data_IF_748829925178
#
_entry.id   IF_748829925178
#
_cell.length_a   1.000
_cell.length_b   1.000
_cell.length_c   1.000
_cell.angle_alpha   90.00
_cell.angle_beta   90.00
_cell.angle_gamma   90.00
#
_symmetry.space_group_name_H-M   'P 1'
#
loop_
_entity.id
_entity.type
_entity.pdbx_description
1 polymer ?
#
# COMPACT_ATOMS: atom_id res chain seq x y z
N UNK A 1 14.88 6.83 -10.47
CA UNK A 1 14.83 5.18 -9.73
C UNK A 1 15.99 4.71 -10.71
N UNK A 2 16.59 3.76 -9.69
CA UNK A 2 17.66 3.05 -9.78
C UNK A 2 17.52 1.36 -9.80
N UNK A 3 17.79 0.47 -10.51
CA UNK A 3 17.74 -0.86 -10.01
C UNK A 3 19.22 -1.25 -9.94
N UNK A 4 19.82 -1.93 -9.42
CA UNK A 4 20.99 -2.76 -9.09
C UNK A 4 20.83 -4.06 -8.60
N UNK A 5 21.79 -4.81 -9.21
CA UNK A 5 21.88 -5.75 -8.54
C UNK A 5 22.36 -6.37 -7.22
N UNK A 6 22.78 -7.32 -6.71
CA UNK A 6 23.17 -7.86 -5.48
C UNK A 6 24.92 -7.08 -5.28
N UNK A 7 25.71 -7.19 -6.53
CA UNK A 7 27.05 -7.14 -6.42
C UNK A 7 27.06 -5.37 -6.55
N UNK A 8 26.14 -4.69 -6.68
CA UNK A 8 26.01 -3.15 -6.81
C UNK A 8 25.96 -3.04 -8.07
N UNK A 9 26.27 -3.62 -9.50
CA UNK A 9 26.08 -3.27 -10.53
C UNK A 9 24.49 -2.79 -11.10
N UNK A 10 24.84 -1.21 -11.60
CA UNK A 10 22.99 -0.99 -12.18
C UNK A 10 22.85 -1.70 -13.20
N UNK A 11 21.57 -1.97 -13.12
CA UNK A 11 20.79 -3.13 -14.48
C UNK A 11 20.35 -1.77 -15.27
N UNK A 12 19.48 -0.98 -14.68
CA UNK A 12 19.01 -0.18 -14.93
C UNK A 12 18.74 1.65 -13.90
N UNK A 13 18.19 2.99 -14.71
CA UNK A 13 18.12 4.01 -14.36
C UNK A 13 17.32 4.39 -15.26
N UNK A 14 16.71 5.33 -14.53
CA UNK A 14 15.52 6.61 -15.30
C UNK A 14 15.14 7.33 -14.48
N UNK A 15 14.74 8.52 -15.12
CA UNK A 15 13.95 10.05 -14.35
C UNK A 15 12.81 9.93 -14.91
N UNK A 16 11.84 9.96 -13.89
CA UNK A 16 10.47 9.95 -14.33
C UNK A 16 10.19 11.63 -15.15
N UNK A 17 10.90 12.07 -14.91
CA UNK A 17 10.79 13.31 -16.25
C UNK A 17 10.83 13.09 -17.06
N UNK A 18 11.72 12.36 -17.83
CA UNK A 18 12.36 11.89 -19.26
C UNK A 18 11.03 10.85 -20.15
N UNK A 19 9.91 10.16 -18.97
CA UNK A 19 9.01 10.18 -19.98
C UNK A 19 7.66 11.02 -19.59
N UNK A 20 7.45 11.81 -18.60
CA UNK A 20 6.46 13.01 -18.75
C UNK A 20 6.88 13.99 -17.41
N UNK A 21 7.14 15.20 -17.84
CA UNK A 21 7.28 16.70 -17.08
C UNK A 21 6.48 16.27 -15.92
N UNK A 22 5.23 16.50 -15.94
CA UNK A 22 4.18 16.79 -15.13
C UNK A 22 4.27 15.38 -14.01
N UNK A 23 5.28 14.32 -14.11
CA UNK A 23 4.91 13.24 -13.10
C UNK A 23 6.35 13.13 -12.34
N UNK A 24 6.14 13.15 -10.70
CA UNK A 24 6.59 13.52 -9.76
C UNK A 24 6.84 12.07 -9.27
N UNK A 25 7.58 11.31 -8.27
CA UNK A 25 7.36 11.04 -7.62
C UNK A 25 7.81 11.15 -5.94
N UNK A 26 7.06 11.30 -4.71
CA UNK A 26 7.52 11.78 -3.42
C UNK A 26 7.46 10.83 -2.34
N UNK A 27 8.21 10.05 -1.68
CA UNK A 27 8.21 9.40 -0.30
C UNK A 27 7.88 10.18 0.39
N UNK A 28 6.82 10.07 1.46
CA UNK A 28 6.62 10.56 2.87
C UNK A 28 6.98 9.77 3.94
N UNK A 29 6.73 10.29 5.20
CA UNK A 29 6.39 9.14 6.38
C UNK A 29 4.81 9.56 6.40
N UNK A 30 4.61 8.21 6.41
CA UNK A 30 2.75 7.72 6.82
C UNK A 30 2.31 8.85 8.02
N UNK A 31 3.22 8.61 9.14
CA UNK A 31 2.95 9.62 10.06
C UNK A 31 2.39 10.98 9.79
N UNK A 32 3.36 11.76 9.18
CA UNK A 32 3.71 12.98 8.45
C UNK A 32 1.94 13.24 7.87
N UNK A 33 1.80 12.49 6.71
CA UNK A 33 0.95 12.30 5.92
C UNK A 33 -0.60 12.74 6.78
N UNK A 34 -0.75 11.58 7.55
CA UNK A 34 -2.01 10.90 8.40
C UNK A 34 -2.51 12.58 9.80
N UNK A 35 -1.16 12.99 10.01
CA UNK A 35 -1.26 14.41 11.15
C UNK A 35 -1.31 15.47 10.15
N UNK A 36 -1.09 15.58 8.85
CA UNK A 36 -1.16 16.45 7.81
C UNK A 36 -3.18 16.48 7.91
N UNK A 37 -3.57 14.90 7.28
CA UNK A 37 -4.73 14.94 6.79
C UNK A 37 -5.53 15.28 8.11
N UNK A 38 -5.09 15.13 9.28
CA UNK A 38 -6.21 15.08 10.04
C UNK A 38 -5.95 16.55 11.02
N UNK A 39 -5.64 17.11 10.84
CA UNK A 39 -5.18 18.66 11.09
C UNK A 39 -6.07 19.46 10.36
N UNK A 40 -6.59 18.93 9.16
CA UNK A 40 -7.71 19.86 7.96
C UNK A 40 -9.13 19.07 8.56
N UNK A 41 -9.18 18.36 9.35
CA UNK A 41 -10.12 18.21 9.89
C UNK A 41 -11.06 18.77 11.51
N UNK A 42 -12.47 18.84 11.70
CA UNK A 42 -13.07 19.52 12.25
C UNK A 42 -12.26 19.15 13.86
N UNK A 43 -12.36 19.97 14.61
CA UNK A 43 -12.13 19.23 16.09
C UNK A 43 -12.52 17.54 16.90
N UNK A 44 -13.82 17.86 16.59
CA UNK A 44 -14.57 16.68 16.99
C UNK A 44 -14.95 15.99 16.06
N UNK A 45 -14.11 15.44 14.97
CA UNK A 45 -14.20 14.78 13.70
C UNK A 45 -13.94 12.87 13.90
N UNK A 46 -12.83 13.39 14.58
CA UNK A 46 -12.30 12.13 15.19
C UNK A 46 -12.10 11.47 16.39
N UNK A 47 -12.52 10.34 17.29
CA UNK A 47 -12.94 9.65 18.15
C UNK A 47 -11.76 8.46 17.67
N UNK A 48 -11.14 8.56 19.32
CA UNK A 48 -10.16 7.65 19.09
C UNK A 48 -10.58 6.76 20.38
N UNK A 49 -9.93 5.27 20.16
CA UNK A 49 -10.40 4.15 21.18
C UNK A 49 -11.82 3.65 20.66
N UNK A 50 -12.35 4.01 19.66
CA UNK A 50 -13.64 3.24 19.45
C UNK A 50 -13.32 2.21 18.24
N UNK A 51 -13.18 0.74 18.37
CA UNK A 51 -12.94 -0.02 17.86
C UNK A 51 -14.19 -0.58 17.74
N UNK A 52 -14.73 -0.84 16.42
CA UNK A 52 -16.30 -1.41 16.24
C UNK A 52 -15.85 -3.14 16.75
N UNK A 53 -16.70 -3.50 17.08
CA UNK A 53 -17.04 -5.00 17.39
C UNK A 53 -18.11 -5.59 17.06
N UNK A 54 -19.51 -4.81 16.14
CA UNK A 54 -20.51 -5.57 15.45
C UNK A 54 -20.90 -4.18 14.36
N UNK A 55 -21.77 -5.11 13.55
CA UNK A 55 -21.99 -4.34 12.40
C UNK A 55 -23.23 -4.86 11.63
N UNK A 56 -24.59 -4.27 11.74
CA UNK A 56 -25.53 -4.74 11.48
C UNK A 56 -26.89 -4.07 10.82
N UNK A 57 -27.32 -4.54 10.05
CA UNK A 57 -28.59 -4.12 9.44
C UNK A 57 -29.65 -3.64 10.04
N UNK A 58 -29.97 -2.38 10.21
CA UNK A 58 -31.40 -2.15 10.75
C UNK A 58 -32.78 -2.11 9.95
N UNK A 59 -33.96 -2.48 10.12
CA UNK A 59 -35.02 -2.83 9.39
C UNK A 59 -35.47 -1.05 9.47
N UNK A 60 -35.00 -0.36 9.92
CA UNK A 60 -35.03 1.30 8.98
C UNK A 60 -34.02 1.85 8.03
N UNK A 61 -33.71 0.49 7.55
CA UNK A 61 -32.65 1.29 6.19
C UNK A 61 -31.49 1.51 6.81
N UNK A 62 -31.36 1.83 7.81
CA UNK A 62 -29.62 2.95 8.66
C UNK A 62 -29.20 1.33 9.29
N UNK A 63 -27.35 1.45 9.20
CA UNK A 63 -26.59 0.33 9.67
C UNK A 63 -25.97 1.08 10.96
N UNK A 64 -26.64 -0.05 11.96
CA UNK A 64 -26.25 -0.19 13.55
C UNK A 64 -24.72 -0.38 13.31
N UNK A 65 -24.21 -0.04 14.26
CA UNK A 65 -22.91 0.05 14.66
C UNK A 65 -22.19 -0.70 16.20
N UNK A 66 -21.99 -1.48 16.77
CA UNK A 66 -21.81 -1.79 18.48
C UNK A 66 -19.98 -0.96 18.38
N UNK A 67 -19.40 -0.79 18.82
CA UNK A 67 -17.98 -0.27 19.48
C UNK A 67 -17.78 -1.64 20.79
N UNK A 68 -16.56 -1.99 21.00
CA UNK A 68 -16.01 -2.60 21.97
C UNK A 68 -16.65 -2.30 23.58
N UNK A 69 -16.57 -0.81 23.59
CA UNK A 69 -17.39 -0.11 24.76
C UNK A 69 -18.60 -0.48 25.28
N UNK A 70 -19.63 -1.23 24.14
CA UNK A 70 -21.02 -1.18 24.38
C UNK A 70 -21.35 -0.35 23.27
N UNK A 71 -20.75 1.31 23.42
CA UNK A 71 -21.32 2.09 22.40
C UNK A 71 -22.64 1.45 21.12
N UNK A 72 -23.35 2.17 21.24
CA UNK A 72 -24.61 1.75 19.85
C UNK A 72 -24.36 3.35 18.76
N UNK A 73 -23.97 3.16 17.69
CA UNK A 73 -24.02 4.50 16.64
C UNK A 73 -24.84 3.88 15.79
N UNK A 74 -25.98 4.76 14.90
CA UNK A 74 -26.92 4.64 13.80
C UNK A 74 -26.66 5.47 12.78
N UNK A 75 -25.60 4.41 11.59
CA UNK A 75 -25.34 5.71 10.42
C UNK A 75 -26.46 5.56 9.19
N UNK A 76 -27.01 6.41 8.50
CA UNK A 76 -27.21 6.41 7.38
C UNK A 76 -25.69 5.88 5.58
N UNK A 77 -25.02 6.45 6.02
CA UNK A 77 -23.92 6.16 5.61
C UNK A 77 -22.74 5.70 6.54
N UNK A 78 -21.78 4.18 6.23
CA UNK A 78 -20.62 4.31 6.77
C UNK A 78 -19.08 3.40 5.60
N UNK A 79 -18.52 4.10 5.81
CA UNK A 79 -17.07 3.85 4.87
C UNK A 79 -16.30 3.30 6.00
N UNK A 80 -16.49 2.25 5.23
CA UNK A 80 -15.32 0.98 5.68
C UNK A 80 -13.56 1.41 5.23
N UNK A 81 -12.82 1.89 6.06
CA UNK A 81 -11.38 2.27 5.71
C UNK A 81 -10.45 1.47 6.59
N UNK A 82 -10.97 0.24 7.57
CA UNK A 82 -10.55 -0.08 8.73
C UNK A 82 -9.51 -1.61 7.32
N UNK A 83 -8.69 -1.10 6.59
CA UNK A 83 -7.88 -2.25 6.41
C UNK A 83 -8.09 -3.46 5.89
N UNK A 84 -7.13 -4.11 5.79
CA UNK A 84 -7.09 -5.43 5.13
C UNK A 84 -7.84 -6.43 6.01
N UNK A 85 -8.08 -6.08 7.00
CA UNK A 85 -8.40 -7.28 7.67
C UNK A 85 -9.69 -6.20 8.43
N UNK A 86 -10.40 -5.76 7.49
CA UNK A 86 -11.81 -4.93 7.41
C UNK A 86 -12.37 -5.81 8.02
N UNK A 87 -13.30 -5.65 9.38
CA UNK A 87 -14.65 -6.12 9.76
C UNK A 87 -16.07 -5.71 9.16
N UNK A 88 -15.57 -4.63 8.62
CA UNK A 88 -16.93 -4.10 7.81
C UNK A 88 -16.84 -5.24 6.40
N UNK A 89 -15.94 -5.35 5.62
CA UNK A 89 -15.60 -6.28 4.50
C UNK A 89 -16.34 -7.72 4.79
N UNK A 90 -15.35 -8.12 5.99
CA UNK A 90 -16.10 -9.80 6.79
C UNK A 90 -17.24 -9.51 6.81
N UNK A 91 -18.16 -8.40 7.39
CA UNK A 91 -19.87 -8.58 7.23
C UNK A 91 -20.51 -8.28 5.61
N UNK A 92 -19.61 -7.89 5.19
CA UNK A 92 -19.83 -7.63 3.64
C UNK A 92 -19.77 -9.29 3.23
N UNK A 93 -19.23 -10.07 3.47
CA UNK A 93 -18.86 -11.70 3.02
C UNK A 93 -17.13 -11.92 2.29
N UNK A 94 -16.97 -10.96 2.70
CA UNK A 94 -15.10 -10.61 2.01
C UNK A 94 -14.15 -11.92 2.68
N UNK A 95 -13.41 -12.77 2.24
CA UNK A 95 -13.20 -13.70 2.74
C UNK A 95 -11.68 -13.40 3.15
N UNK A 96 -11.19 -14.09 4.12
CA UNK A 96 -10.03 -13.24 5.12
C UNK A 96 -8.96 -13.53 4.13
N UNK A 97 -8.24 -12.18 4.52
CA UNK A 97 -6.53 -12.28 3.76
C UNK A 97 -5.58 -13.27 3.78
N UNK A 98 -5.15 -13.36 2.65
CA UNK A 98 -4.24 -14.80 2.99
C UNK A 98 -2.93 -14.37 2.77
N UNK A 99 -1.96 -15.32 3.47
CA UNK A 99 -0.58 -15.08 3.53
C UNK A 99 -0.35 -15.24 1.96
N UNK A 100 0.69 -14.33 1.49
CA UNK A 100 1.45 -14.62 -0.19
C UNK A 100 2.53 -15.24 -0.32
N UNK A 101 3.20 -15.69 0.76
CA UNK A 101 4.00 -16.21 0.71
C UNK A 101 5.76 -15.98 0.68
N UNK A 102 5.46 -14.14 1.53
CA UNK A 102 6.93 -13.51 1.78
C UNK A 102 6.11 -12.36 3.09
N UNK A 103 7.72 -12.09 3.39
CA UNK A 103 7.38 -11.33 4.46
C UNK A 103 8.54 -10.20 3.86
N UNK A 104 8.13 -8.77 4.81
CA UNK A 104 9.03 -7.69 4.47
C UNK A 104 9.29 -7.23 6.06
N UNK A 105 11.12 -6.76 6.39
CA UNK A 105 11.32 -5.67 7.10
C UNK A 105 11.31 -4.43 6.39
N UNK A 106 10.88 -3.55 7.20
CA UNK A 106 10.85 -1.55 7.43
C UNK A 106 11.79 -0.99 8.46
N UNK A 107 12.01 -0.10 7.65
CA UNK A 107 12.97 0.49 8.67
C UNK A 107 13.21 1.95 8.26
N UNK A 108 13.32 3.10 8.63
CA UNK A 108 13.27 4.57 8.81
C UNK A 108 15.02 5.01 9.23
N UNK A 109 16.35 4.95 8.31
CA UNK A 109 17.52 5.22 8.84
C UNK A 109 17.43 6.55 9.11
N UNK A 110 17.79 6.82 10.48
CA UNK A 110 17.60 8.30 11.03
C UNK A 110 19.43 8.81 10.80
N UNK A 111 19.56 10.23 10.10
CA UNK A 111 20.83 10.84 9.54
C UNK A 111 20.55 12.18 10.44
N UNK A 112 21.27 12.45 11.62
CA UNK A 112 20.84 13.84 12.26
C UNK A 112 21.58 15.03 11.74
N UNK A 113 22.89 14.81 10.95
CA UNK A 113 23.58 16.07 10.61
C UNK A 113 23.37 15.44 8.99
N UNK A 114 22.31 14.88 8.45
CA UNK A 114 21.82 15.16 7.42
C UNK A 114 22.03 13.86 6.18
N UNK A 115 21.38 13.60 5.16
CA UNK A 115 21.32 12.25 4.85
C UNK A 115 21.95 12.06 3.36
N UNK A 116 22.89 11.36 3.08
CA UNK A 116 23.42 11.78 1.82
C UNK A 116 23.07 11.46 0.35
N UNK A 117 22.17 11.26 0.36
CA UNK A 117 21.14 10.16 -0.58
C UNK A 117 20.53 10.79 -1.87
N UNK A 118 20.95 10.72 -3.10
CA UNK A 118 19.74 11.36 -4.27
C UNK A 118 18.41 11.35 -3.82
N UNK A 119 17.87 11.96 -4.32
CA UNK A 119 16.22 11.71 -4.08
C UNK A 119 15.75 11.02 -5.50
N UNK A 120 16.30 9.46 -4.82
CA UNK A 120 16.02 8.79 -5.92
C UNK A 120 15.12 7.22 -5.38
N UNK A 121 14.34 6.84 -5.88
CA UNK A 121 13.90 5.65 -5.39
C UNK A 121 14.75 4.40 -5.53
N UNK A 122 15.72 3.84 -5.14
CA UNK A 122 17.22 2.56 -5.33
C UNK A 122 16.05 0.83 -4.85
N UNK A 123 16.28 0.39 -5.84
CA UNK A 123 16.06 -1.39 -5.85
C UNK A 123 17.00 -2.01 -6.01
N UNK A 124 17.39 -3.04 -4.73
CA UNK A 124 18.66 -4.14 -5.28
C UNK A 124 18.03 -5.04 -5.35
N UNK A 125 17.77 -6.05 -6.39
CA UNK A 125 17.07 -7.17 -6.70
C UNK A 125 18.49 -8.99 -6.52
N UNK A 126 17.99 -9.35 -5.36
CA UNK A 126 18.28 -10.75 -5.30
C UNK A 126 17.54 -11.98 -5.96
N UNK A 127 17.63 -12.85 -4.87
CA UNK A 127 17.06 -14.05 -5.30
C UNK A 127 16.52 -14.61 -4.57
N UNK A 128 15.01 -14.80 -4.60
CA UNK A 128 14.05 -14.65 -3.88
C UNK A 128 14.48 -13.53 -2.35
N UNK A 129 14.41 -12.76 -2.66
CA UNK A 129 14.89 -11.85 -1.78
C UNK A 129 15.20 -10.01 -2.78
N UNK A 130 14.70 -9.08 -2.36
CA UNK A 130 14.36 -7.63 -3.01
C UNK A 130 15.11 -6.59 -1.64
N UNK A 131 15.53 -5.48 -2.07
CA UNK A 131 15.33 -4.65 -1.18
C UNK A 131 15.26 -3.18 -1.76
N UNK A 132 15.20 -2.02 -1.19
CA UNK A 132 14.83 -0.68 -1.35
C UNK A 132 15.37 0.48 -0.64
N UNK A 133 15.79 1.21 -0.75
CA UNK A 133 15.52 2.37 -0.33
C UNK A 133 15.23 3.65 -0.96
N UNK A 134 14.80 4.64 -0.10
CA UNK A 134 14.37 6.07 -0.81
C UNK A 134 14.55 7.07 0.35
N UNK A 135 14.89 8.49 0.27
CA UNK A 135 15.13 9.47 1.00
C UNK A 135 13.56 10.12 0.91
N UNK A 136 12.95 10.77 2.24
CA UNK A 136 11.66 10.62 2.63
C UNK A 136 12.15 12.12 3.14
N UNK A 137 13.10 12.66 3.94
CA UNK A 137 13.20 13.76 4.13
C UNK A 137 15.16 14.24 4.37
N UNK A 138 15.52 15.76 4.44
CA UNK A 138 16.46 15.67 4.74
C UNK A 138 17.52 14.85 5.80
N UNK A 139 16.90 14.37 6.71
CA UNK A 139 17.19 13.39 7.63
C UNK A 139 17.25 11.94 7.75
N UNK A 140 16.13 11.43 7.01
CA UNK A 140 15.68 10.15 7.11
C UNK A 140 15.24 10.04 5.61
N UNK A 141 15.51 8.02 5.44
CA UNK A 141 15.57 7.83 4.75
C UNK A 141 14.84 6.13 4.84
N UNK A 142 13.86 5.89 4.21
CA UNK A 142 13.14 4.57 4.43
C UNK A 142 13.84 3.50 3.56
N UNK A 143 13.63 2.23 4.00
CA UNK A 143 14.34 1.33 3.30
C UNK A 143 12.93 -0.16 3.72
N UNK A 144 13.31 -0.82 2.57
CA UNK A 144 12.71 -2.70 3.03
C UNK A 144 13.54 -3.07 2.70
N UNK A 145 13.70 -4.65 3.32
CA UNK A 145 13.58 -5.99 2.85
C UNK A 145 12.51 -6.95 3.11
N UNK A 146 12.31 -7.15 1.51
CA UNK A 146 11.37 -8.10 1.51
C UNK A 146 11.71 -9.76 0.85
N UNK A 147 11.55 -10.80 1.37
CA UNK A 147 11.83 -12.29 1.18
C UNK A 147 10.75 -13.19 1.43
N UNK A 148 11.15 -14.12 0.26
CA UNK A 148 10.35 -15.27 0.77
C UNK A 148 10.82 -16.24 2.32
N UNK A 149 9.38 -16.33 2.22
CA UNK A 149 9.20 -17.04 3.30
C UNK A 149 8.09 -18.31 3.57
N UNK A 150 8.13 -19.43 3.23
CA UNK A 150 7.16 -20.54 3.00
C UNK A 150 6.02 -20.28 4.29
N UNK A 151 6.33 -19.49 5.56
CA UNK A 151 5.10 -18.93 6.87
C UNK A 151 5.31 -17.82 6.89
N UNK A 152 4.85 -17.53 8.02
CA UNK A 152 4.69 -15.81 8.74
C UNK A 152 5.71 -16.35 9.67
N UNK A 153 6.02 -17.22 10.19
CA UNK A 153 6.79 -17.44 11.27
C UNK A 153 5.93 -16.84 12.45
N UNK A 154 6.85 -16.89 13.80
CA UNK A 154 6.38 -16.00 14.85
C UNK A 154 6.03 -14.72 15.02
N UNK A 155 5.57 -14.35 15.66
CA UNK A 155 5.63 -12.28 15.71
C UNK A 155 6.97 -12.02 16.79
N UNK A 156 7.69 -11.82 15.98
CA UNK A 156 8.37 -11.20 16.67
C UNK A 156 8.72 -9.64 17.11
N UNK A 157 8.61 -9.51 18.45
CA UNK A 157 9.12 -8.07 18.90
C UNK A 157 9.98 -7.26 19.31
N UNK A 158 11.02 -8.37 19.78
CA UNK A 158 11.98 -7.68 19.76
C UNK A 158 12.79 -7.05 18.98
N UNK A 159 12.94 -5.31 19.10
CA UNK A 159 13.42 -4.58 18.37
C UNK A 159 14.87 -5.28 17.62
N UNK A 160 16.05 -5.65 18.58
CA UNK A 160 17.18 -6.23 18.12
C UNK A 160 17.23 -7.55 17.43
N UNK A 161 16.45 -8.02 17.94
CA UNK A 161 16.49 -9.40 16.77
C UNK A 161 15.54 -9.14 15.32
N UNK A 162 14.94 -7.98 15.38
CA UNK A 162 14.46 -7.47 14.03
C UNK A 162 15.53 -7.09 12.78
N UNK A 163 16.54 -5.93 13.89
CA UNK A 163 17.53 -5.57 13.05
C UNK A 163 18.50 -6.77 12.80
N UNK A 164 18.56 -7.20 13.56
CA UNK A 164 20.14 -8.60 13.13
C UNK A 164 19.59 -9.50 12.16
N UNK A 165 18.13 -9.76 12.07
CA UNK A 165 17.63 -10.32 11.36
C UNK A 165 17.50 -10.01 9.44
N UNK A 166 17.13 -8.25 9.57
CA UNK A 166 17.37 -7.52 8.23
C UNK A 166 18.33 -7.49 7.94
N UNK A 167 19.33 -7.32 8.71
CA UNK A 167 20.98 -7.35 8.30
C UNK A 167 21.70 -8.97 7.61
N UNK A 168 21.31 -10.32 8.58
CA UNK A 168 21.80 -11.33 8.23
C UNK A 168 21.52 -10.98 6.92
N UNK A 169 20.08 -11.22 6.18
CA UNK A 169 19.34 -11.56 4.75
C UNK A 169 20.30 -10.26 3.65
N UNK A 170 20.65 -9.52 4.51
CA UNK A 170 21.39 -8.41 2.84
C UNK A 170 23.02 -8.03 3.59
N UNK A 171 23.49 -9.32 4.07
CA UNK A 171 24.91 -8.70 4.60
C UNK A 171 25.75 -8.41 3.81
N UNK A 172 25.59 -9.33 2.49
CA UNK A 172 26.49 -9.51 1.25
C UNK A 172 26.38 -8.70 0.28
N UNK A 173 25.19 -7.63 0.19
CA UNK A 173 24.73 -6.79 -0.36
C UNK A 173 25.37 -4.64 -0.33
N UNK A 174 25.18 -3.98 -1.66
CA UNK A 174 25.91 -2.39 -0.72
C UNK A 174 25.60 -2.42 -0.12
N UNK A 175 26.92 -1.75 0.54
CA UNK A 175 27.49 -1.50 1.92
C UNK A 175 26.50 0.09 2.54
N UNK A 176 25.70 0.68 1.61
CA UNK A 176 24.90 1.77 1.07
C UNK A 176 23.52 1.20 2.16
N UNK A 177 23.21 0.16 1.83
CA UNK A 177 21.91 -0.21 2.17
C UNK A 177 22.23 -0.84 3.79
N UNK A 178 23.44 -1.77 3.78
CA UNK A 178 23.57 -1.77 5.60
C UNK A 178 23.76 -0.51 6.16
N UNK A 179 24.39 0.14 5.71
CA UNK A 179 25.07 1.42 7.00
C UNK A 179 23.28 2.34 6.90
N UNK A 180 22.36 2.55 6.36
CA UNK A 180 21.03 2.77 6.12
C UNK A 180 20.60 1.85 7.40
N UNK A 181 20.34 0.56 6.99
CA UNK A 181 19.54 -0.50 8.35
C UNK A 181 20.23 -0.02 9.80
N UNK A 182 20.98 0.14 9.61
CA UNK A 182 22.34 -0.01 10.93
C UNK A 182 22.49 1.26 11.50
N UNK A 183 21.97 2.41 10.87
CA UNK A 183 21.44 3.86 11.32
C UNK A 183 19.87 3.86 11.54
N UNK A 184 19.25 3.07 11.75
CA UNK A 184 17.93 3.33 12.00
C UNK A 184 17.28 2.49 13.30
N UNK A 185 17.13 3.38 14.01
CA UNK A 185 16.86 3.01 15.39
C UNK A 185 15.91 1.78 15.57
N UNK A 186 16.74 0.88 16.51
CA UNK A 186 16.07 -0.60 16.61
C UNK A 186 14.49 -0.66 16.67
N UNK A 187 13.33 0.49 17.60
CA UNK A 187 12.67 0.29 17.64
C UNK A 187 11.74 0.88 17.12
N UNK A 188 11.85 1.40 15.45
CA UNK A 188 11.33 1.29 14.76
C UNK A 188 11.19 0.74 13.28
N UNK A 189 12.14 -0.84 13.66
CA UNK A 189 11.99 -1.41 12.45
C UNK A 189 11.34 -2.25 13.03
N UNK A 190 10.23 -2.86 11.80
CA UNK A 190 9.15 -3.68 11.63
C UNK A 190 9.31 -4.74 10.94
N UNK A 191 8.88 -6.04 10.77
CA UNK A 191 8.49 -7.12 10.13
C UNK A 191 7.74 -7.39 9.93
N UNK A 192 6.87 -7.75 8.56
CA UNK A 192 5.10 -7.89 8.73
C UNK A 192 5.18 -8.98 7.12
N UNK A 193 4.21 -10.18 7.68
CA UNK A 193 3.98 -11.35 6.95
C UNK A 193 2.94 -10.04 5.59
N UNK A 194 3.35 -10.44 4.37
CA UNK A 194 2.51 -9.65 3.18
C UNK A 194 1.44 -10.25 3.40
N UNK A 195 0.11 -10.23 3.31
CA UNK A 195 -1.32 -10.66 3.03
C UNK A 195 -1.93 -10.21 2.12
N UNK A 196 -2.52 -10.82 0.94
CA UNK A 196 -3.29 -10.48 -0.10
C UNK A 196 -4.96 -11.39 0.09
N UNK A 197 -6.42 -10.02 -0.10
CA UNK A 197 -7.66 -10.85 -0.42
C UNK A 197 -8.04 -11.24 -2.11
N UNK A 198 -7.13 -10.55 -2.84
CA UNK A 198 -7.43 -11.31 -4.27
C UNK A 198 -6.50 -11.72 -5.25
N UNK A 199 -6.45 -13.33 -4.51
CA UNK A 199 -5.21 -14.13 -5.69
C UNK A 199 -6.38 -14.68 -6.98
N UNK A 200 -7.22 -13.84 -7.23
CA UNK A 200 -8.35 -14.19 -8.84
C UNK A 200 -9.46 -13.83 -8.36
N UNK A 201 -9.93 -12.72 -8.33
CA UNK A 201 -11.86 -12.90 -7.74
C UNK A 201 -12.31 -13.07 -9.28
N UNK A 202 -13.40 -14.01 -9.63
CA UNK A 202 -13.55 -14.61 -10.86
C UNK A 202 -14.68 -13.23 -11.06
N UNK A 203 -15.17 -12.48 -10.42
CA UNK A 203 -16.55 -11.50 -10.61
C UNK A 203 -15.68 -10.27 -9.60
N UNK A 204 -16.33 -9.23 -10.14
CA UNK A 204 -16.12 -7.54 -9.50
C UNK A 204 -17.14 -8.25 -7.95
N UNK A 205 -15.84 -7.69 -6.87
CA UNK A 205 -16.17 -7.75 -5.66
C UNK A 205 -17.29 -6.50 -5.40
N UNK A 206 -18.51 -6.35 -4.81
CA UNK A 206 -19.39 -5.27 -4.75
C UNK A 206 -18.60 -4.22 -4.15
N UNK A 207 -18.46 -2.93 -4.42
CA UNK A 207 -17.86 -1.96 -3.28
C UNK A 207 -18.47 -1.56 -2.11
N UNK A 208 -20.07 -1.69 -2.35
CA UNK A 208 -21.08 -1.55 -1.25
C UNK A 208 -22.22 -2.33 -1.13
N UNK A 209 -23.09 -2.04 -0.29
CA UNK A 209 -24.32 -3.36 -0.10
C UNK A 209 -25.19 -2.37 0.89
N UNK A 210 -25.59 -1.50 0.52
CA UNK A 210 -26.83 -0.26 1.37
C UNK A 210 -26.38 0.69 1.61
N UNK A 211 -26.24 1.25 2.48
CA UNK A 211 -25.72 2.38 2.65
C UNK A 211 -24.08 2.38 3.50
N UNK A 212 -23.40 0.70 3.32
CA UNK A 212 -21.98 0.70 3.78
C UNK A 212 -20.89 0.57 2.32
N UNK A 213 -20.12 1.16 2.41
CA UNK A 213 -18.98 1.19 1.20
C UNK A 213 -17.73 0.91 1.98
N UNK A 214 -17.04 -0.06 1.02
CA UNK A 214 -15.28 -0.09 1.80
C UNK A 214 -14.11 0.85 0.60
N UNK A 215 -13.29 1.26 0.96
CA UNK A 215 -12.73 1.81 0.13
C UNK A 215 -10.65 1.39 0.72
N UNK A 216 -10.15 1.76 -0.06
CA UNK A 216 -8.38 1.60 0.12
C UNK A 216 -8.19 0.06 0.62
N UNK A 217 -7.26 -0.81 1.41
CA UNK A 217 -7.61 -2.22 1.53
C UNK A 217 -8.28 -2.28 2.33
N UNK A 218 -9.55 -2.20 2.77
CA UNK A 218 -10.96 -2.67 2.95
C UNK A 218 -11.32 -3.28 2.14
N UNK A 219 -11.28 -2.70 0.54
CA UNK A 219 -12.24 -3.20 -0.85
C UNK A 219 -10.72 -4.31 -1.49
N UNK A 220 -10.11 -3.17 -1.57
CA UNK A 220 -8.94 -3.43 -2.41
C UNK A 220 -6.87 -3.72 -1.92
N UNK A 221 -7.36 -4.80 -0.98
CA UNK A 221 -5.94 -4.55 -0.96
C UNK A 221 -4.70 -4.72 -2.05
N UNK A 222 -3.62 -4.50 -1.59
CA UNK A 222 -2.61 -4.68 -2.84
C UNK A 222 -1.15 -5.09 -2.11
N UNK A 223 -0.16 -5.74 -2.69
CA UNK A 223 0.74 -6.19 -2.19
C UNK A 223 1.77 -4.79 -2.63
N UNK A 224 2.87 -4.64 -1.81
CA UNK A 224 3.30 -2.83 -2.17
C UNK A 224 4.22 -2.78 -3.07
N UNK A 225 4.15 -3.62 -4.37
CA UNK A 225 5.12 -3.91 -4.84
C UNK A 225 5.07 -2.94 -6.29
N UNK A 226 3.94 -1.65 -6.28
CA UNK A 226 3.92 -0.76 -6.85
C UNK A 226 3.65 0.16 -5.99
N UNK A 227 3.68 0.22 -4.98
CA UNK A 227 3.83 1.52 -4.26
C UNK A 227 2.37 2.13 -4.27
N UNK A 228 0.96 1.70 -4.82
CA UNK A 228 0.14 2.48 -5.18
C UNK A 228 -1.36 1.98 -4.42
N UNK A 229 -1.40 1.42 -3.01
CA UNK A 229 -1.95 1.34 -2.60
C UNK A 229 -2.39 2.58 -1.34
N UNK A 230 -2.05 3.21 -1.15
CA UNK A 230 -1.81 4.45 -0.63
C UNK A 230 -2.75 5.53 -1.62
N UNK A 231 -1.96 5.59 -2.31
CA UNK A 231 -2.71 6.52 -3.36
C UNK A 231 -4.10 6.32 -4.29
N UNK A 232 -4.17 5.24 -4.44
CA UNK A 232 -5.80 4.45 -4.26
C UNK A 232 -6.75 5.22 -3.65
N UNK A 233 -6.07 4.56 -2.35
CA UNK A 233 -6.97 4.86 -1.16
C UNK A 233 -7.63 6.47 -1.32
N UNK A 234 -6.87 7.10 -1.44
CA UNK A 234 -6.66 8.73 -1.69
C UNK A 234 -7.63 9.04 -3.18
N UNK A 235 -7.18 8.62 -4.34
CA UNK A 235 -8.60 8.18 -5.26
C UNK A 235 -9.94 8.19 -4.89
N UNK A 236 -10.04 6.85 -4.17
CA UNK A 236 -11.21 6.47 -3.74
C UNK A 236 -11.34 7.39 -2.77
N UNK A 237 -11.01 8.09 -2.23
CA UNK A 237 -11.68 9.17 -1.20
C UNK A 237 -12.10 10.49 -1.98
N UNK A 238 -11.58 10.75 -3.09
CA UNK A 238 -11.74 11.88 -3.98
C UNK A 238 -13.31 11.89 -5.07
N UNK A 239 -12.90 10.06 -5.50
CA UNK A 239 -14.17 9.66 -6.16
C UNK A 239 -15.35 9.58 -5.95
N UNK A 240 -15.46 9.13 -4.47
CA UNK A 240 -16.58 8.63 -3.30
C UNK A 240 -17.36 10.05 -2.98
N UNK A 241 -16.58 11.07 -2.40
CA UNK A 241 -16.91 12.26 -2.04
C UNK A 241 -17.91 12.95 -3.57
N UNK A 242 -16.82 12.61 -4.36
CA UNK A 242 -17.78 13.57 -5.65
C UNK A 242 -19.31 12.37 -5.74
N UNK A 243 -19.18 11.38 -6.03
CA UNK A 243 -20.48 10.49 -6.13
C UNK A 243 -21.53 11.12 -5.46
N UNK A 244 -20.57 11.01 -3.73
CA UNK A 244 -22.31 11.06 -2.50
C UNK A 244 -22.53 12.51 -2.92
N UNK A 245 -21.44 13.81 -3.02
CA UNK A 245 -22.20 15.30 -3.14
C UNK A 245 -22.94 15.47 -4.23
N UNK A 246 -22.43 14.68 -5.47
CA UNK A 246 -23.60 14.53 -6.52
C UNK A 246 -25.01 14.48 -6.72
N UNK A 247 -25.33 12.85 -5.59
CA UNK A 247 -26.54 12.46 -5.14
C UNK A 247 -27.51 13.74 -4.14
N UNK A 248 -26.71 14.03 -2.86
CA UNK A 248 -26.86 14.72 -2.46
C UNK A 248 -27.86 16.33 -3.08
N UNK A 249 -26.98 16.74 -3.91
CA UNK A 249 -27.22 18.11 -4.60
C UNK A 249 -27.80 17.55 -5.81
N UNK A 250 -28.63 16.67 -5.83
CA UNK A 250 -29.78 15.99 -7.05
C UNK A 250 -30.83 15.67 -6.61
N UNK A 251 -30.89 15.24 -5.43
CA UNK A 251 -32.06 14.51 -4.80
C UNK A 251 -32.84 13.55 -5.56
N UNK A 252 -32.53 13.27 -6.81
CA UNK A 252 -32.72 11.68 -7.50
C UNK A 252 -32.10 10.89 -7.66
N UNK A 253 -30.77 11.14 -7.04
CA UNK A 253 -29.87 9.85 -6.81
C UNK A 253 -30.12 9.59 -5.60
N UNK A 254 -30.47 8.10 -5.57
CA UNK A 254 -30.00 7.40 -4.23
C UNK A 254 -28.54 7.07 -3.79
N UNK A 255 -28.41 7.28 -1.83
CA UNK A 255 -27.04 7.17 -1.82
C UNK A 255 -26.82 5.83 -2.01
N UNK A 256 -27.53 4.44 -2.17
CA UNK A 256 -26.55 3.33 -2.21
C UNK A 256 -26.23 3.08 -3.79
N UNK A 257 -27.49 3.98 -5.18
CA UNK A 257 -27.15 3.92 -6.53
C UNK A 257 -25.87 5.00 -6.32
N UNK A 258 -25.14 5.82 -5.48
CA UNK A 258 -23.77 6.83 -5.89
C UNK A 258 -22.70 5.86 -5.20
N UNK A 259 -23.09 5.07 -4.36
CA UNK A 259 -21.92 4.13 -3.51
C UNK A 259 -21.70 2.93 -4.68
N UNK A 260 -22.53 2.29 -5.49
CA UNK A 260 -22.46 1.42 -6.54
C UNK A 260 -21.98 1.89 -7.55
N UNK A 261 -22.16 3.52 -8.02
CA UNK A 261 -21.44 4.16 -9.15
C UNK A 261 -19.85 4.42 -8.73
N UNK A 262 -19.49 4.86 -7.64
CA UNK A 262 -18.05 4.95 -7.19
C UNK A 262 -17.02 3.53 -7.44
N UNK A 263 -18.03 2.50 -6.90
CA UNK A 263 -17.51 1.25 -7.34
C UNK A 263 -16.95 0.80 -8.54
N UNK A 264 -18.32 0.60 -9.41
CA UNK A 264 -18.22 0.52 -11.22
C UNK A 264 -17.27 1.49 -11.82
N UNK A 265 -17.07 2.67 -11.34
CA UNK A 265 -15.78 3.77 -11.49
C UNK A 265 -14.43 3.29 -11.25
N UNK A 266 -14.59 2.96 -10.16
CA UNK A 266 -13.06 2.65 -9.41
C UNK A 266 -12.60 0.86 -9.83
N UNK A 267 -13.56 -0.05 -10.04
CA UNK A 267 -12.91 -1.63 -10.16
C UNK A 267 -12.10 -1.25 -11.28
N UNK A 268 -12.31 -1.09 -12.37
CA UNK A 268 -11.60 -0.71 -13.65
C UNK A 268 -10.31 -0.67 -13.89
N UNK A 269 -10.17 1.01 -12.49
CA UNK A 269 -9.21 1.25 -12.19
C UNK A 269 -8.21 0.32 -11.11
N UNK A 270 -8.86 -0.01 -10.21
CA UNK A 270 -7.95 -0.69 -8.99
C UNK A 270 -7.58 -2.09 -10.06
N UNK A 271 -8.38 -2.73 -10.47
CA UNK A 271 -8.29 -4.54 -10.28
C UNK A 271 -6.96 -4.74 -11.54
N UNK A 272 -6.66 -4.29 -12.31
CA UNK A 272 -5.08 -4.16 -13.23
C UNK A 272 -4.10 -4.00 -12.30
N UNK A 273 -4.55 -2.73 -11.58
CA UNK A 273 -3.37 -2.55 -10.17
C UNK A 273 -2.65 -4.03 -9.52
N UNK A 274 -4.02 -4.55 -9.01
CA UNK A 274 -3.71 -5.77 -7.65
C UNK A 274 -3.40 -6.79 -8.55
N UNK A 275 -3.51 -7.13 -9.89
CA UNK A 275 -2.82 -7.67 -10.83
C UNK A 275 -1.24 -8.06 -11.13
N UNK A 276 -1.08 -6.37 -11.53
CA UNK A 276 0.27 -5.81 -11.98
C UNK A 276 1.17 -6.12 -10.48
N UNK A 277 0.59 -5.83 -9.85
CA UNK A 277 1.29 -5.62 -8.49
C UNK A 277 1.58 -7.19 -8.04
N UNK A 278 0.62 -8.15 -7.89
CA UNK A 278 0.87 -9.76 -7.66
C UNK A 278 2.05 -10.13 -8.62
N UNK A 279 1.51 -9.61 -9.80
CA UNK A 279 2.62 -10.37 -10.78
C UNK A 279 3.92 -10.13 -11.13
N UNK A 280 4.26 -8.68 -10.29
CA UNK A 280 5.53 -8.06 -10.23
C UNK A 280 6.32 -8.62 -9.05
N UNK A 281 5.36 -8.68 -8.01
CA UNK A 281 5.49 -9.68 -6.77
C UNK A 281 6.49 -10.76 -6.78
N UNK A 282 5.35 -11.86 -7.83
CA UNK A 282 5.60 -13.06 -8.29
C UNK A 282 6.99 -13.33 -9.21
N UNK A 283 7.44 -12.49 -10.04
CA UNK A 283 8.45 -12.11 -10.98
C UNK A 283 9.92 -11.97 -9.94
N UNK A 284 9.67 -10.86 -8.97
CA UNK A 284 10.60 -10.52 -8.14
C UNK A 284 11.43 -11.48 -7.26
N UNK A 285 10.68 -12.69 -6.62
CA UNK A 285 11.04 -13.44 -6.03
C UNK A 285 10.83 -15.22 -6.34
N UNK A 286 11.50 -14.76 -7.37
CA UNK A 286 12.26 -16.23 -8.43
C UNK A 286 13.56 -16.15 -7.62
N UNK A 287 13.61 -17.58 -7.08
CA UNK A 287 14.79 -17.86 -6.54
C UNK A 287 15.96 -18.70 -7.67
N UNK A 288 15.05 -19.42 -8.43
CA UNK A 288 16.20 -19.82 -9.34
C UNK A 288 17.52 -18.96 -10.62
N UNK A 289 18.67 -19.65 -9.86
CA UNK A 289 19.68 -19.13 -10.41
C UNK A 289 19.31 -18.74 -11.70
N UNK A 290 19.21 -19.17 -13.01
CA UNK A 290 18.77 -19.01 -14.04
C UNK A 290 18.41 -17.99 -14.54
N UNK A 291 16.98 -18.53 -14.38
CA UNK A 291 15.76 -17.25 -14.61
C UNK A 291 16.23 -15.72 -13.91
N UNK A 292 17.06 -15.77 -12.49
CA UNK A 292 17.47 -14.62 -11.86
C UNK A 292 18.31 -13.91 -12.50
N UNK A 293 19.20 -14.54 -13.54
CA UNK A 293 20.46 -14.48 -14.41
C UNK A 293 19.29 -13.80 -15.82
N UNK A 294 19.08 -14.09 -16.32
CA UNK A 294 17.94 -13.88 -17.36
C UNK A 294 17.32 -12.48 -17.13
N UNK A 295 16.48 -12.60 -15.44
CA UNK A 295 16.08 -11.30 -15.07
C UNK A 295 17.11 -10.14 -15.36
N UNK A 296 18.39 -10.07 -14.49
CA UNK A 296 18.89 -9.13 -14.47
C UNK A 296 19.83 -8.59 -15.85
N UNK A 297 20.44 -9.74 -16.72
CA UNK A 297 20.84 -9.43 -17.62
C UNK A 297 20.21 -9.37 -19.18
N UNK A 298 18.71 -9.87 -18.87
CA UNK A 298 18.04 -9.33 -20.51
C UNK A 298 16.74 -8.70 -20.10
N UNK A 299 15.84 -8.73 -19.28
CA UNK A 299 14.62 -8.14 -19.10
C UNK A 299 14.60 -7.05 -18.25
N UNK A 300 15.63 -6.94 -17.40
CA UNK A 300 15.56 -5.09 -16.85
C UNK A 300 16.10 -4.56 -17.38
N UNK A 301 17.58 -4.62 -18.20
CA UNK A 301 17.87 -3.76 -18.91
C UNK A 301 17.54 -3.84 -20.35
N UNK A 302 16.83 -4.76 -21.07
CA UNK A 302 16.07 -4.72 -22.21
C UNK A 302 14.87 -4.37 -22.66
N UNK A 303 14.02 -5.31 -21.79
CA UNK A 303 12.72 -5.47 -22.04
C UNK A 303 11.68 -4.46 -20.59
N UNK A 304 12.39 -3.89 -19.90
CA UNK A 304 11.42 -2.87 -18.49
C UNK A 304 11.60 -1.91 -19.24
N UNK A 305 10.43 -1.25 -20.03
CA UNK A 305 10.43 0.46 -20.92
C UNK A 305 9.67 1.34 -19.32
N UNK A 306 10.16 2.32 -19.17
CA UNK A 306 9.64 3.43 -18.09
C UNK A 306 8.38 3.64 -18.06
N UNK A 307 7.70 4.15 -19.89
CA UNK A 307 6.33 4.74 -20.36
C UNK A 307 4.98 3.60 -19.45
N UNK A 308 5.34 2.40 -20.31
CA UNK A 308 3.94 1.06 -20.04
C UNK A 308 4.27 0.84 -18.12
N UNK A 309 5.45 0.71 -17.71
CA UNK A 309 5.20 0.91 -16.01
C UNK A 309 5.07 2.08 -15.20
N UNK A 310 5.11 3.11 -16.21
CA UNK A 310 4.37 4.42 -15.30
C UNK A 310 2.83 4.80 -15.81
N UNK A 311 2.00 4.05 -16.83
CA UNK A 311 0.95 4.01 -17.09
C UNK A 311 0.18 4.08 -15.49
N UNK A 312 -0.08 3.43 -14.71
CA UNK A 312 -0.89 3.25 -13.89
C UNK A 312 -0.96 4.24 -13.27
N UNK A 313 0.11 5.56 -13.18
CA UNK A 313 0.45 7.19 -12.60
C UNK A 313 -0.72 7.96 -13.41
N UNK A 314 -1.06 7.43 -14.21
CA UNK A 314 -1.85 8.23 -15.03
C UNK A 314 -3.52 8.08 -14.68
N UNK A 315 -4.01 8.83 -13.35
CA UNK A 315 -5.31 8.78 -13.56
C UNK A 315 -5.83 9.77 -12.77
N UNK A 316 -6.15 10.61 -13.80
CA UNK A 316 -7.00 12.38 -13.20
C UNK A 316 -8.39 12.40 -12.30
N UNK A 317 -7.94 12.81 -11.25
CA UNK A 317 -9.58 12.76 -10.78
C UNK A 317 -9.68 13.87 -10.55
N UNK A 318 -11.06 14.65 -11.37
CA UNK A 318 -11.55 15.21 -11.73
C UNK A 318 -11.48 16.05 -10.89
N UNK A 319 -11.61 17.26 -10.20
CA UNK A 319 -11.72 18.41 -8.98
C UNK A 319 -12.94 18.03 -8.33
N UNK A 320 -13.15 18.15 -6.75
CA UNK A 320 -14.13 18.50 -6.58
C UNK A 320 -15.03 19.55 -6.28
N UNK A 321 -15.72 19.74 -7.13
CA UNK A 321 -16.76 21.16 -7.14
C UNK A 321 -17.83 21.67 -6.31
#
# INVERSE_FOLDING_TARGET
MVVKSVDGRELRSFRFKDEDEGQEVRAVERRILLETLASELPPDAVQFSSKLAKIERSETGKTLLELVDGTQLSAKIVIGCDGIRSPVAKWMGFSEPKYVGHCAFRGLGFYPNGQPHQPKVNYIYGRGLRAGYVPVSPTKVYWFVCFNSPSPGPKISDPFVLKKQAVELVRNWPSELLSIIELTPDDTIIRTPLVDRWLWPAVSPPASAGGVVLVGDAWHPMTPNLGQGACCALEDSVVLARKLVGAMKSGTTSVEDALRSYGSERWPRIFPLTIRANFVGSLLQWENPIVCSVRNNFIIPKLVRLGPILEHTNFDCEPLQ
#
